data_IF_127217507540
#
_entry.id   IF_127217507540
#
_cell.length_a   1.000
_cell.length_b   1.000
_cell.length_c   1.000
_cell.angle_alpha   90.00
_cell.angle_beta   90.00
_cell.angle_gamma   90.00
#
_symmetry.space_group_name_H-M   'P 1'
#
loop_
_entity.id
_entity.type
_entity.pdbx_description
1 polymer ?
#
# COMPACT_ATOMS: atom_id res chain seq x y z
N UNK A 1 4.77 -5.92 -0.78
CA UNK A 1 3.60 -6.03 -1.90
C UNK A 1 2.05 -5.10 -1.28
N UNK A 2 1.80 -3.53 -1.68
CA UNK A 2 0.62 -3.67 -1.40
C UNK A 2 -0.53 -4.17 -1.97
N UNK A 3 -1.67 -5.10 -1.74
CA UNK A 3 -3.04 -5.44 -2.23
C UNK A 3 -2.56 -7.32 -2.43
N UNK A 4 -1.77 -7.87 -1.99
CA UNK A 4 -0.77 -8.97 -2.13
C UNK A 4 -2.33 -9.73 -1.29
N UNK A 5 -2.14 -9.89 -0.41
CA UNK A 5 -3.48 -10.56 0.35
C UNK A 5 -5.32 -10.19 -0.21
N UNK A 6 -5.76 -9.25 -1.52
CA UNK A 6 -6.70 -9.22 -1.97
C UNK A 6 -7.58 -8.05 -0.83
N UNK A 7 -9.15 -8.21 -0.97
CA UNK A 7 -9.59 -6.98 -0.05
C UNK A 7 -10.04 -7.57 1.44
N UNK A 8 -10.96 -6.92 2.04
CA UNK A 8 -11.12 -6.83 3.34
C UNK A 8 -10.46 -7.53 4.41
N UNK A 9 -10.55 -8.14 5.35
CA UNK A 9 -10.01 -8.90 6.25
C UNK A 9 -8.61 -9.92 5.94
N UNK A 10 -8.19 -10.00 4.83
CA UNK A 10 -7.07 -10.20 3.99
C UNK A 10 -6.13 -9.02 3.95
N UNK A 11 -6.51 -7.79 3.62
CA UNK A 11 -5.93 -6.58 3.59
C UNK A 11 -5.72 -6.35 4.69
N UNK A 12 -6.54 -6.06 6.37
CA UNK A 12 -6.06 -5.87 7.16
C UNK A 12 -5.14 -6.39 8.26
N UNK A 13 -5.22 -8.00 7.92
CA UNK A 13 -4.37 -9.27 8.63
C UNK A 13 -2.82 -8.78 8.08
N UNK A 14 -3.03 -8.42 6.37
CA UNK A 14 -1.66 -8.30 5.70
C UNK A 14 -0.91 -6.76 6.57
N UNK A 15 -1.35 -6.32 6.36
CA UNK A 15 -1.54 -4.75 6.60
C UNK A 15 -0.15 -4.57 8.09
N UNK A 16 -1.22 -5.42 9.20
CA UNK A 16 -0.71 -5.42 10.45
C UNK A 16 0.42 -6.69 10.52
N UNK A 17 0.35 -8.14 9.89
CA UNK A 17 1.88 -8.89 9.99
C UNK A 17 2.96 -8.21 9.12
N UNK A 18 2.92 -7.31 8.22
CA UNK A 18 3.96 -6.43 7.50
C UNK A 18 4.62 -5.65 8.88
N UNK A 19 3.42 -4.82 9.21
CA UNK A 19 4.02 -3.76 10.73
C UNK A 19 5.00 -4.95 11.62
N UNK A 20 4.61 -5.76 12.39
CA UNK A 20 5.62 -6.87 12.88
C UNK A 20 6.46 -7.33 12.30
N UNK A 21 6.75 -7.74 11.16
CA UNK A 21 7.96 -7.86 10.49
C UNK A 21 8.77 -6.84 10.32
N UNK A 22 8.53 -5.76 9.78
CA UNK A 22 9.14 -4.71 9.95
C UNK A 22 9.22 -4.24 11.40
N UNK A 23 8.61 -4.26 12.01
CA UNK A 23 9.37 -3.74 13.79
C UNK A 23 10.19 -4.64 13.92
N UNK A 24 10.17 -5.97 14.22
CA UNK A 24 10.91 -6.71 14.15
C UNK A 24 12.11 -6.99 13.90
N UNK A 25 12.13 -6.32 12.07
CA UNK A 25 13.38 -6.42 11.48
C UNK A 25 14.35 -5.41 11.73
N UNK A 26 13.50 -4.28 11.92
CA UNK A 26 14.19 -2.98 12.54
C UNK A 26 15.15 -1.97 10.65
N UNK A 27 14.50 -2.57 9.94
CA UNK A 27 15.10 -1.85 8.55
C UNK A 27 15.19 -0.13 8.54
N UNK A 28 16.35 -0.26 8.03
CA UNK A 28 16.91 1.39 7.59
C UNK A 28 15.55 2.30 6.41
N UNK A 29 15.08 1.44 5.37
CA UNK A 29 14.39 1.83 4.72
C UNK A 29 13.37 0.62 4.50
N UNK A 30 12.22 1.09 4.14
CA UNK A 30 10.86 0.39 3.32
C UNK A 30 10.28 1.12 2.22
N UNK A 31 10.32 -0.17 1.15
CA UNK A 31 9.71 1.00 -0.14
C UNK A 31 8.26 -0.04 -0.55
N UNK A 32 7.54 0.19 -0.70
CA UNK A 32 5.85 -0.29 -0.72
C UNK A 32 5.99 0.13 -2.57
N UNK A 33 5.47 -1.33 -2.58
CA UNK A 33 4.91 -0.92 -4.48
C UNK A 33 3.66 -2.09 -4.30
N UNK A 34 2.88 -1.61 -5.23
CA UNK A 34 1.11 -2.42 -4.99
C UNK A 34 1.68 -3.49 -6.47
N UNK A 35 0.83 -4.54 -5.77
CA UNK A 35 0.62 -5.45 -6.86
C UNK A 35 -0.06 -5.46 -8.05
N UNK A 36 0.12 -5.77 -8.86
CA UNK A 36 -0.23 -5.62 -10.35
C UNK A 36 -0.17 -7.53 -10.94
N UNK A 37 -1.10 -7.70 -11.65
CA UNK A 37 -0.99 -9.02 -12.41
C UNK A 37 -0.50 -8.74 -13.54
N UNK A 38 0.28 -9.94 -13.80
CA UNK A 38 1.03 -9.98 -15.21
C UNK A 38 -0.23 -11.13 -16.10
N UNK A 39 0.21 -10.77 -16.92
CA UNK A 39 -0.63 -12.14 -18.22
C UNK A 39 0.24 -13.49 -17.83
N UNK A 40 -0.29 -14.49 -17.72
CA UNK A 40 0.37 -15.72 -17.73
C UNK A 40 1.03 -15.85 -16.17
N UNK A 41 1.07 -14.96 -15.29
CA UNK A 41 0.72 -15.83 -14.16
C UNK A 41 -0.50 -16.44 -13.27
N UNK A 42 0.25 -16.98 -12.40
CA UNK A 42 -1.24 -17.57 -11.41
C UNK A 42 -1.86 -16.55 -11.02
N UNK A 43 -1.15 -15.80 -10.29
CA UNK A 43 -2.16 -14.20 -9.49
C UNK A 43 -3.44 -13.88 -10.85
N UNK A 44 -2.71 -13.49 -11.87
CA UNK A 44 -3.21 -12.85 -13.26
C UNK A 44 -4.34 -14.07 -13.39
N UNK A 45 -4.50 -15.43 -13.52
CA UNK A 45 -5.23 -16.65 -13.85
C UNK A 45 -6.50 -16.48 -12.71
N UNK A 46 -6.36 -16.14 -11.35
CA UNK A 46 -7.17 -15.98 -10.38
C UNK A 46 -7.98 -14.81 -10.54
N UNK A 47 -7.25 -13.91 -10.94
CA UNK A 47 -7.80 -12.66 -10.75
C UNK A 47 -9.05 -12.78 -12.17
N UNK A 48 -8.82 -13.05 -13.29
CA UNK A 48 -9.73 -13.70 -14.05
C UNK A 48 -10.38 -14.85 -14.24
N UNK A 49 -10.40 -15.38 -13.12
CA UNK A 49 -11.11 -16.74 -13.06
C UNK A 49 -12.35 -16.10 -11.19
N UNK A 50 -12.19 -14.71 -11.23
CA UNK A 50 -12.92 -14.12 -9.87
C UNK A 50 -12.52 -14.98 -8.47
N UNK A 51 -11.42 -15.45 -8.43
CA UNK A 51 -10.93 -16.29 -7.62
C UNK A 51 -9.94 -15.78 -6.65
N UNK A 52 -9.73 -14.57 -7.01
CA UNK A 52 -8.49 -13.40 -5.85
C UNK A 52 -9.47 -11.90 -6.54
N UNK A 53 -9.72 -11.01 -5.81
CA UNK A 53 -10.74 -9.91 -6.27
C UNK A 53 -9.56 -8.53 -5.31
N UNK A 54 -8.69 -7.70 -6.24
CA UNK A 54 -7.83 -6.99 -5.99
C UNK A 54 -8.64 -5.91 -5.43
N UNK A 55 -7.61 -5.58 -3.82
CA UNK A 55 -8.48 -4.51 -3.86
C UNK A 55 -8.53 -2.98 -4.33
N UNK A 56 -9.39 -2.27 -4.91
CA UNK A 56 -9.70 -0.85 -5.06
C UNK A 56 -8.84 -0.21 -4.52
N UNK A 57 -8.54 0.97 -5.46
CA UNK A 57 -6.78 1.95 -5.26
C UNK A 57 -7.28 2.45 -3.43
N UNK A 58 -8.47 2.68 -3.09
CA UNK A 58 -8.97 3.79 -1.69
C UNK A 58 -8.11 2.41 -0.79
N UNK A 59 -8.67 1.23 -0.90
CA UNK A 59 -8.62 -0.27 -0.18
C UNK A 59 -6.97 -0.28 -0.01
N UNK A 60 -6.67 -0.48 -1.39
CA UNK A 60 -4.95 -0.14 -1.43
C UNK A 60 -4.45 0.72 -0.58
N UNK A 61 -5.33 1.79 -0.13
CA UNK A 61 -4.48 3.11 0.36
C UNK A 61 -4.41 3.18 1.78
N UNK A 62 -5.87 2.50 2.66
CA UNK A 62 -6.46 2.05 3.73
C UNK A 62 -5.32 0.69 3.99
N UNK A 63 -4.80 0.01 3.28
CA UNK A 63 -4.04 -0.92 3.73
C UNK A 63 -2.29 -0.27 4.06
N UNK A 64 -1.86 0.59 3.23
CA UNK A 64 -0.96 1.30 3.54
C UNK A 64 -1.02 2.34 4.71
N UNK A 65 -2.28 2.79 4.85
CA UNK A 65 -2.17 3.62 5.84
C UNK A 65 -2.15 2.77 7.69
N UNK A 66 -2.83 1.97 7.15
CA UNK A 66 -2.61 0.36 8.46
C UNK A 66 -1.46 0.32 8.80
N UNK A 67 -0.36 -0.11 7.81
CA UNK A 67 0.67 -0.20 7.53
C UNK A 67 1.15 0.95 8.52
N UNK A 68 1.24 2.54 8.39
CA UNK A 68 2.18 3.24 8.84
C UNK A 68 1.80 3.56 10.30
N UNK A 69 0.31 3.42 10.35
CA UNK A 69 -0.16 3.52 12.24
C UNK A 69 0.48 2.40 12.92
N UNK A 70 0.38 1.05 12.55
CA UNK A 70 1.26 -0.42 13.53
C UNK A 70 2.61 -0.11 13.27
N UNK A 71 3.64 0.66 11.90
CA UNK A 71 4.95 0.76 12.76
C UNK A 71 5.38 1.50 13.50
N UNK A 72 6.46 1.11 14.59
CA UNK A 72 6.38 2.28 16.14
C UNK A 72 8.04 2.25 15.74
N UNK A 73 9.09 1.96 14.79
CA UNK A 73 10.32 2.33 14.73
C UNK A 73 10.94 3.80 13.99
N UNK A 74 11.50 4.74 14.92
CA UNK A 74 12.15 5.76 14.79
C UNK A 74 13.02 5.75 13.56
N UNK A 75 12.72 6.86 12.76
CA UNK A 75 13.87 6.79 11.60
C UNK A 75 13.81 5.87 10.23
N UNK A 76 12.79 5.04 10.33
CA UNK A 76 12.40 4.35 9.13
C UNK A 76 12.10 5.17 7.61
N UNK A 77 13.20 4.87 6.86
CA UNK A 77 12.71 5.82 5.83
C UNK A 77 11.83 5.31 5.10
N UNK A 78 10.60 6.07 4.90
CA UNK A 78 9.61 4.92 4.17
C UNK A 78 9.58 5.83 2.24
N UNK A 79 9.66 4.80 1.40
CA UNK A 79 9.48 5.35 0.07
C UNK A 79 8.26 4.54 -0.89
N UNK A 80 7.18 5.63 -1.16
CA UNK A 80 6.52 4.75 -2.06
C UNK A 80 6.05 5.34 -2.98
N UNK A 81 7.16 6.28 -3.95
CA UNK A 81 7.03 6.53 -4.87
C UNK A 81 7.28 5.48 -6.27
N UNK A 82 7.22 4.24 -6.54
CA UNK A 82 6.98 2.98 -7.34
C UNK A 82 6.01 3.97 -8.41
N UNK A 83 6.17 3.30 -9.54
CA UNK A 83 5.07 3.74 -10.60
C UNK A 83 3.70 2.94 -10.36
N UNK A 84 3.89 1.74 -9.89
CA UNK A 84 2.31 1.25 -9.44
C UNK A 84 1.95 1.45 -8.20
N UNK A 85 2.14 2.71 -7.43
CA UNK A 85 1.55 2.91 -6.04
C UNK A 85 0.41 3.96 -6.86
N UNK A 86 -0.58 3.90 -6.17
CA UNK A 86 -1.72 4.75 -6.29
C UNK A 86 -1.23 6.34 -6.39
N UNK A 87 -1.02 6.55 -5.14
CA UNK A 87 -0.15 7.59 -4.08
C UNK A 87 1.09 8.13 -4.13
N UNK A 88 1.90 8.55 -4.77
CA UNK A 88 3.23 8.83 -4.29
C UNK A 88 3.40 9.36 -2.61
N UNK A 89 4.22 8.53 -1.95
CA UNK A 89 4.42 8.87 -0.49
C UNK A 89 5.36 8.78 -0.47
N UNK A 90 6.56 9.79 0.68
CA UNK A 90 7.83 9.53 1.17
C UNK A 90 7.79 10.48 2.52
N UNK A 91 8.75 9.66 3.26
CA UNK A 91 8.95 10.34 4.89
C UNK A 91 9.42 9.72 5.38
N UNK A 92 9.99 10.05 6.74
CA UNK A 92 10.67 9.53 8.00
C UNK A 92 9.91 9.13 8.87
N UNK A 93 9.63 7.44 9.10
CA UNK A 93 8.51 7.37 10.51
C UNK A 93 10.04 7.59 11.47
N UNK A 94 8.97 8.15 12.68
CA UNK A 94 7.51 8.69 13.18
C UNK A 94 7.46 10.24 12.79
N UNK A 95 8.68 10.81 12.02
CA UNK A 95 8.38 12.30 12.69
C UNK A 95 7.70 12.73 11.30
N UNK A 96 7.57 12.13 10.51
CA UNK A 96 6.38 12.40 9.43
C UNK A 96 5.26 11.66 9.24
N UNK A 97 4.95 10.33 9.95
CA UNK A 97 3.49 9.47 10.23
C UNK A 97 2.57 10.36 10.38
N UNK A 98 2.33 11.99 11.04
CA UNK A 98 1.13 12.28 10.94
C UNK A 98 0.77 12.92 9.59
N UNK A 99 1.94 13.66 9.24
CA UNK A 99 1.74 14.28 7.77
C UNK A 99 0.97 12.91 6.51
N UNK A 100 2.01 11.46 6.61
CA UNK A 100 1.56 10.95 5.69
C UNK A 100 0.25 10.18 5.81
N UNK A 101 0.01 9.84 7.28
CA UNK A 101 -1.59 9.44 7.79
C UNK A 101 -2.83 10.36 7.04
N UNK A 102 -2.47 12.00 7.40
CA UNK A 102 -2.77 12.55 6.69
C UNK A 102 -3.45 13.34 5.57
N UNK A 103 -2.25 13.04 4.99
CA UNK A 103 -2.66 13.01 3.30
C UNK A 103 -3.46 11.42 2.69
N UNK A 104 -3.20 10.57 3.19
CA UNK A 104 -4.23 8.95 3.18
C UNK A 104 -5.57 9.31 3.34
N UNK A 105 -6.03 9.78 4.30
CA UNK A 105 -7.14 10.08 5.54
C UNK A 105 -7.85 11.27 4.27
N UNK A 106 -7.46 12.34 4.00
CA UNK A 106 -7.79 12.85 2.95
C UNK A 106 -8.11 12.61 1.69
N UNK A 107 -7.86 11.71 0.76
CA UNK A 107 -7.94 10.96 -0.05
C UNK A 107 -8.63 10.32 -0.02
N UNK A 108 -8.63 9.16 1.36
CA UNK A 108 -10.35 8.32 1.52
C UNK A 108 -11.71 9.12 1.57
N UNK A 109 -11.14 10.07 2.41
CA UNK A 109 -12.61 11.08 2.66
C UNK A 109 -13.06 11.55 1.38
N UNK A 110 -12.16 12.20 0.67
CA UNK A 110 -12.91 13.19 -0.24
C UNK A 110 -13.07 12.09 -1.82
N UNK A 111 -12.63 10.74 -1.49
CA UNK A 111 -12.27 9.63 -2.59
C UNK A 111 -12.71 10.22 -4.34
N UNK A 112 -11.94 11.48 -4.06
CA UNK A 112 -11.06 12.06 -5.31
C UNK A 112 -10.19 11.11 -6.00
N UNK A 113 -10.42 10.60 -6.83
CA UNK A 113 -9.60 9.94 -8.21
C UNK A 113 -8.67 10.19 -9.59
N UNK A 114 -9.36 11.85 -9.17
CA UNK A 114 -8.26 12.67 -9.69
C UNK A 114 -7.06 13.09 -9.12
N UNK A 115 -6.82 12.56 -7.93
CA UNK A 115 -6.03 12.86 -7.02
C UNK A 115 -4.78 11.62 -6.74
N UNK A 116 -5.42 10.25 -7.53
CA UNK A 116 -4.74 9.31 -7.77
C UNK A 116 -3.61 9.53 -9.15
N UNK A 117 -2.95 8.57 -9.26
CA UNK A 117 -2.33 8.43 -10.37
C UNK A 117 -3.02 7.47 -11.05
N UNK A 118 -3.49 8.04 -12.87
CA UNK A 118 -4.09 7.42 -13.17
C UNK A 118 -3.18 5.94 -13.65
N UNK A 119 -4.39 4.56 -14.11
CA UNK A 119 -3.83 3.73 -14.84
C UNK A 119 -3.24 3.56 -16.16
N UNK A 120 -3.13 4.56 -16.97
CA UNK A 120 -2.08 5.04 -17.83
C UNK A 120 -0.79 5.17 -17.76
N UNK A 121 -0.37 5.93 -16.40
CA UNK A 121 0.51 5.78 -15.96
C UNK A 121 1.18 5.00 -14.61
N UNK A 122 0.25 4.20 -14.53
CA UNK A 122 0.72 3.40 -13.33
C UNK A 122 1.59 1.72 -14.26
N UNK A 123 2.73 1.34 -13.84
CA UNK A 123 3.21 0.21 -14.74
C UNK A 123 4.46 -0.55 -13.39
N UNK A 124 4.45 -1.63 -13.95
CA UNK A 124 5.76 -2.36 -13.45
C UNK A 124 6.92 -1.90 -13.12
#
# INVERSE_FOLDING_TARGET
LLGLAGRGEGSARHALETARIINAMQPQYLAALTVTPVPGTTLYRRVQDGRFVLPDPFETLDEMKRIFEAITLDNLKFVGTHVSNYLPIVGTLQKDKPKMIALVDRVLRDRDIGALRPPSLRGL
#
